data_IF_442539596632
#
_entry.id   IF_442539596632
#
_cell.length_a   1.000
_cell.length_b   1.000
_cell.length_c   1.000
_cell.angle_alpha   90.00
_cell.angle_beta   90.00
_cell.angle_gamma   90.00
#
_symmetry.space_group_name_H-M   'P 1'
#
loop_
_entity.id
_entity.type
_entity.pdbx_description
1 polymer ?
#
# COMPACT_ATOMS: atom_id res chain seq x y z
N UNK A 1 17.43 -8.07 -8.57
CA UNK A 1 16.41 -8.52 -8.85
C UNK A 1 15.80 -8.04 -9.97
N UNK A 2 15.31 -8.77 -10.83
CA UNK A 2 14.64 -8.12 -12.27
C UNK A 2 13.25 -8.29 -12.19
N UNK A 3 12.21 -7.81 -12.52
CA UNK A 3 10.94 -8.21 -12.81
C UNK A 3 11.06 -7.31 -13.83
N UNK A 4 9.61 -7.77 -14.92
CA UNK A 4 8.78 -6.97 -15.73
C UNK A 4 7.32 -6.32 -15.60
N UNK A 5 7.10 -4.86 -15.76
CA UNK A 5 5.76 -4.05 -15.42
C UNK A 5 5.04 -4.70 -16.45
N UNK A 6 4.30 -5.37 -16.16
CA UNK A 6 3.01 -6.36 -16.48
C UNK A 6 1.53 -5.57 -16.04
N UNK A 7 0.58 -5.67 -16.57
CA UNK A 7 -0.67 -4.91 -16.29
C UNK A 7 -1.37 -5.49 -15.04
N UNK A 8 -1.12 -6.70 -14.29
CA UNK A 8 -1.21 -7.35 -13.18
C UNK A 8 -0.88 -6.08 -11.85
N UNK A 9 0.39 -5.39 -11.97
CA UNK A 9 1.01 -4.68 -11.45
C UNK A 9 1.11 -3.40 -11.31
N UNK A 10 0.38 -2.56 -12.39
CA UNK A 10 0.17 -1.32 -12.89
C UNK A 10 -0.88 -0.41 -12.68
N UNK A 11 -0.85 1.00 -12.57
CA UNK A 11 -1.78 1.71 -12.44
C UNK A 11 -2.96 2.05 -13.64
N UNK A 12 -3.89 2.36 -13.62
CA UNK A 12 -4.67 3.12 -15.09
C UNK A 12 -3.86 4.06 -15.79
N UNK A 13 -2.63 4.77 -15.15
CA UNK A 13 -1.80 5.93 -15.90
C UNK A 13 -1.09 4.77 -16.68
N UNK A 14 -0.90 3.69 -16.78
CA UNK A 14 0.14 2.34 -17.46
C UNK A 14 1.25 2.44 -16.44
N UNK A 15 1.94 2.90 -15.35
CA UNK A 15 2.91 2.73 -15.10
C UNK A 15 2.75 2.03 -13.95
N UNK A 16 3.84 1.13 -13.04
CA UNK A 16 4.20 0.34 -11.92
C UNK A 16 3.26 1.23 -11.08
N UNK A 17 2.39 0.26 -9.52
CA UNK A 17 1.52 0.66 -8.54
C UNK A 17 2.89 0.91 -7.71
N UNK A 18 2.77 1.66 -6.68
CA UNK A 18 3.85 2.12 -5.85
C UNK A 18 3.91 0.89 -4.77
N UNK A 19 2.73 0.79 -4.41
CA UNK A 19 3.27 -0.52 -3.25
C UNK A 19 3.73 -1.37 -3.99
N UNK A 20 3.62 -1.78 -5.46
CA UNK A 20 4.27 -3.20 -6.10
C UNK A 20 5.78 -2.93 -6.23
N UNK A 21 6.11 -1.76 -6.31
CA UNK A 21 7.63 -1.74 -6.23
C UNK A 21 8.48 -1.65 -4.88
N UNK A 22 7.33 -1.06 -4.02
CA UNK A 22 8.16 -1.22 -2.63
C UNK A 22 7.99 -2.85 -1.96
N UNK A 23 7.23 -3.75 -2.36
CA UNK A 23 6.64 -4.85 -2.21
C UNK A 23 7.94 -6.12 -2.90
N UNK A 24 8.29 -5.60 -4.46
CA UNK A 24 9.23 -6.45 -5.06
C UNK A 24 10.10 -5.69 -4.29
N UNK A 25 10.55 -4.51 -3.94
CA UNK A 25 11.98 -3.97 -3.09
C UNK A 25 12.38 -5.09 -2.18
N UNK A 26 10.77 -5.25 -0.69
CA UNK A 26 11.29 -6.14 0.37
C UNK A 26 11.46 -7.90 0.32
N UNK A 27 10.27 -8.35 -1.03
CA UNK A 27 11.03 -9.54 -1.16
C UNK A 27 12.51 -9.89 -1.60
N UNK A 28 13.03 -8.34 -2.54
CA UNK A 28 14.62 -8.70 -2.74
C UNK A 28 15.26 -8.81 -1.21
N UNK A 29 14.77 -8.17 -0.37
CA UNK A 29 15.43 -7.71 0.68
C UNK A 29 15.70 -8.53 1.49
N UNK A 30 14.26 -9.62 1.59
CA UNK A 30 14.18 -10.54 2.54
C UNK A 30 15.13 -12.12 2.13
N UNK A 31 14.80 -12.29 0.89
CA UNK A 31 16.38 -13.06 0.01
C UNK A 31 17.51 -12.94 -0.02
N UNK A 32 18.03 -11.31 -0.02
CA UNK A 32 19.33 -11.27 0.04
C UNK A 32 19.74 -11.44 1.68
N UNK A 33 18.70 -11.18 2.81
CA UNK A 33 18.97 -11.11 4.13
C UNK A 33 19.16 -12.27 4.67
N UNK A 34 17.96 -13.43 4.22
CA UNK A 34 17.54 -14.61 4.71
C UNK A 34 16.49 -14.06 6.06
N UNK A 35 15.99 -12.73 6.21
CA UNK A 35 15.35 -12.15 6.94
C UNK A 35 14.02 -11.74 7.00
N UNK A 36 13.01 -11.68 7.83
CA UNK A 36 11.81 -10.99 7.43
C UNK A 36 11.69 -9.84 7.79
N UNK A 37 10.87 -8.86 7.16
CA UNK A 37 10.93 -7.35 6.96
C UNK A 37 9.98 -6.69 8.87
N UNK A 38 10.78 -6.01 8.99
CA UNK A 38 9.89 -5.33 10.16
C UNK A 38 9.76 -3.85 9.84
N UNK A 39 10.47 -3.30 9.32
CA UNK A 39 10.14 -1.67 8.80
C UNK A 39 10.77 -1.62 7.43
N UNK A 40 10.13 -0.79 6.67
CA UNK A 40 10.55 -0.32 5.45
C UNK A 40 10.02 1.41 5.09
N UNK A 41 10.80 1.34 4.28
CA UNK A 41 10.03 3.12 4.05
C UNK A 41 11.03 3.41 2.44
N UNK A 42 10.39 4.16 1.83
CA UNK A 42 10.17 3.81 0.52
C UNK A 42 9.90 5.65 0.46
N UNK A 43 10.79 6.20 -0.93
CA UNK A 43 10.78 7.33 -1.49
C UNK A 43 10.63 7.14 -3.32
N UNK A 44 9.78 7.54 -3.40
CA UNK A 44 9.44 7.53 -5.13
C UNK A 44 9.88 8.67 -5.70
N UNK A 45 10.93 8.33 -6.80
CA UNK A 45 11.44 9.35 -7.51
C UNK A 45 10.99 9.67 -8.69
N UNK A 46 10.86 8.16 -9.38
CA UNK A 46 10.13 8.22 -11.07
C UNK A 46 9.43 6.57 -11.04
N UNK A 47 8.45 7.07 -12.06
CA UNK A 47 7.74 5.86 -12.35
C UNK A 47 8.44 4.69 -13.21
N UNK A 48 7.49 3.75 -13.65
CA UNK A 48 8.01 2.48 -14.55
C UNK A 48 7.38 1.86 -15.40
N UNK A 49 7.13 2.26 -16.68
CA UNK A 49 6.20 2.67 -17.75
C UNK A 49 5.82 1.13 -17.60
N UNK A 50 4.57 0.34 -18.69
CA UNK A 50 4.09 -1.04 -18.51
C UNK A 50 5.47 -1.50 -19.57
N UNK A 51 5.67 -2.53 -19.59
CA UNK A 51 6.42 -3.22 -20.46
C UNK A 51 8.22 -2.89 -20.07
N UNK A 52 8.39 -2.16 -19.29
CA UNK A 52 9.56 -1.37 -18.88
C UNK A 52 10.26 -2.60 -18.10
N UNK A 53 11.41 -3.06 -17.70
CA UNK A 53 12.13 -3.96 -16.62
C UNK A 53 12.42 -3.20 -15.80
N UNK A 54 12.52 -4.16 -14.20
CA UNK A 54 12.83 -2.99 -13.14
C UNK A 54 14.17 -4.11 -12.31
N UNK A 55 14.95 -3.21 -12.41
CA UNK A 55 16.28 -4.04 -11.64
C UNK A 55 16.44 -3.56 -10.29
N UNK A 56 16.15 -3.96 -9.43
CA UNK A 56 16.74 -3.61 -7.69
C UNK A 56 17.71 -4.27 -7.43
N UNK A 57 18.41 -3.35 -6.92
CA UNK A 57 19.55 -3.83 -6.37
C UNK A 57 19.76 -3.47 -5.06
N UNK A 58 20.11 -4.81 -4.60
CA UNK A 58 19.85 -4.50 -2.78
C UNK A 58 21.55 -4.20 -2.23
N UNK A 59 21.54 -3.43 -0.76
CA UNK A 59 22.58 -3.48 -0.22
C UNK A 59 22.30 -3.71 1.47
N UNK A 60 22.96 -4.85 1.83
CA UNK A 60 23.37 -4.86 3.69
C UNK A 60 23.90 -4.26 3.98
N UNK A 61 23.65 -3.11 4.43
CA UNK A 61 24.65 -2.12 5.10
C UNK A 61 25.00 -2.69 6.70
N UNK A 62 24.45 -3.67 7.29
CA UNK A 62 24.91 -3.54 8.42
C UNK A 62 23.96 -5.51 8.80
N UNK A 63 24.52 -6.26 8.88
CA UNK A 63 24.22 -7.08 9.31
C UNK A 63 24.54 -7.83 11.32
N UNK A 64 23.53 -7.29 11.91
CA UNK A 64 23.40 -7.63 13.27
C UNK A 64 23.12 -9.20 13.88
N UNK A 65 23.21 -9.41 15.04
CA UNK A 65 23.06 -10.80 15.25
C UNK A 65 21.09 -10.79 14.82
N UNK A 66 20.56 -10.28 15.45
CA UNK A 66 18.96 -10.33 15.39
C UNK A 66 18.35 -9.10 14.41
N UNK A 67 19.13 -8.00 13.78
CA UNK A 67 18.50 -7.12 12.90
C UNK A 67 19.67 -6.75 11.68
N UNK A 68 19.33 -6.79 10.43
CA UNK A 68 19.78 -6.27 9.22
C UNK A 68 19.65 -5.40 9.16
N UNK A 69 20.04 -4.09 8.90
CA UNK A 69 19.81 -2.41 8.29
C UNK A 69 20.21 -3.08 6.99
N UNK A 70 19.45 -2.63 6.26
CA UNK A 70 19.45 -2.56 4.57
C UNK A 70 18.92 -1.73 3.50
N UNK A 71 19.47 -1.36 2.33
CA UNK A 71 18.76 -0.63 1.63
C UNK A 71 18.28 -1.16 0.10
N UNK A 72 17.53 -0.98 -0.80
CA UNK A 72 17.00 -1.24 -2.00
C UNK A 72 17.43 0.28 -3.08
N UNK A 73 17.89 -0.03 -4.23
CA UNK A 73 17.13 0.64 -4.80
C UNK A 73 16.85 0.47 -6.58
N UNK A 74 15.87 0.60 -7.25
CA UNK A 74 15.34 -0.07 -7.95
C UNK A 74 15.16 1.39 -9.53
N UNK A 75 15.56 0.90 -10.69
CA UNK A 75 16.07 1.33 -11.59
C UNK A 75 15.21 1.02 -12.89
N UNK A 76 15.09 1.60 -13.82
CA UNK A 76 14.28 1.38 -15.01
C UNK A 76 15.34 2.13 -16.44
N UNK A 77 16.18 1.07 -16.60
CA UNK A 77 17.81 1.81 -16.82
C UNK A 77 18.48 2.26 -16.58
N UNK A 78 18.87 3.37 -16.84
CA UNK A 78 19.75 4.07 -15.74
C UNK A 78 19.51 4.85 -14.55
N UNK A 79 17.92 5.03 -15.05
CA UNK A 79 16.91 5.99 -14.51
C UNK A 79 16.43 5.12 -12.69
N UNK A 80 16.94 6.39 -11.38
CA UNK A 80 16.32 5.81 -10.35
C UNK A 80 14.98 6.01 -10.16
N UNK A 81 14.47 5.11 -9.94
CA UNK A 81 12.66 5.73 -9.95
C UNK A 81 12.45 5.25 -8.33
N UNK A 82 12.83 4.12 -7.35
CA UNK A 82 12.81 4.17 -5.93
C UNK A 82 13.72 3.72 -5.19
N UNK A 83 13.92 4.84 -4.04
CA UNK A 83 14.88 4.17 -2.81
C UNK A 83 13.56 3.48 -1.64
N UNK A 84 14.78 2.33 -0.85
CA UNK A 84 13.73 1.69 0.09
C UNK A 84 15.30 2.04 1.33
N UNK A 85 14.89 2.23 2.33
CA UNK A 85 15.86 1.90 3.86
C UNK A 85 14.48 0.38 3.81
N UNK A 86 15.59 -0.03 4.62
CA UNK A 86 14.60 -1.08 5.96
C UNK A 86 15.44 -2.00 6.87
N UNK A 87 14.76 -2.35 7.70
CA UNK A 87 15.14 -3.13 8.66
C UNK A 87 14.72 -4.45 9.11
N UNK A 88 15.21 -5.56 8.62
CA UNK A 88 14.62 -6.83 8.49
C UNK A 88 15.56 -8.03 9.64
N UNK A 89 14.35 -8.40 10.00
CA UNK A 89 14.82 -9.31 11.50
C UNK A 89 13.87 -9.91 12.22
N UNK A 90 14.12 -10.58 13.64
CA UNK A 90 13.31 -10.99 14.43
C UNK A 90 13.57 -10.23 16.13
N UNK A 91 12.80 -9.80 17.01
CA UNK A 91 12.99 -9.74 18.35
C UNK A 91 13.16 -10.68 19.17
N UNK A 92 14.18 -10.53 20.27
CA UNK A 92 13.91 -11.12 21.23
C UNK A 92 13.51 -11.24 22.24
N UNK A 93 11.90 -10.33 22.50
CA UNK A 93 11.16 -10.60 23.50
C UNK A 93 9.96 -11.29 22.80
N UNK A 94 9.41 -12.54 23.96
CA UNK A 94 7.83 -12.74 23.45
C UNK A 94 7.03 -12.52 23.83
N UNK A 95 6.61 -11.66 23.68
CA UNK A 95 5.02 -11.03 24.26
C UNK A 95 4.23 -10.87 22.82
N UNK A 96 3.19 -11.03 22.56
CA UNK A 96 2.27 -10.44 21.82
C UNK A 96 0.75 -10.07 22.36
N UNK A 97 1.06 -8.92 22.34
CA UNK A 97 0.17 -8.26 23.29
C UNK A 97 -0.33 -7.18 22.41
N UNK A 98 -1.77 -7.29 21.80
CA UNK A 98 -2.42 -5.92 20.75
C UNK A 98 -2.81 -4.68 22.02
N UNK A 99 -2.21 -3.42 21.53
CA UNK A 99 -2.69 -2.07 22.25
C UNK A 99 -3.97 -1.23 21.62
N UNK A 100 -3.91 -1.84 20.04
CA UNK A 100 -4.76 -1.21 19.26
C UNK A 100 -6.21 -2.44 18.86
N UNK A 101 -7.27 -1.74 19.12
CA UNK A 101 -8.53 -2.99 18.54
C UNK A 101 -8.63 -2.20 16.87
N UNK A 102 -8.76 -2.61 16.06
CA UNK A 102 -9.84 -2.96 14.85
C UNK A 102 -10.67 -2.20 15.17
N UNK A 103 -11.34 -1.20 14.49
CA UNK A 103 -12.33 -0.31 14.10
C UNK A 103 -13.97 -1.38 14.43
N UNK A 104 -15.17 -0.99 14.26
CA UNK A 104 -15.99 -1.90 14.34
C UNK A 104 -16.51 -1.58 12.66
N UNK A 105 -16.50 -2.59 11.99
CA UNK A 105 -17.68 -2.50 10.78
C UNK A 105 -17.85 -3.90 10.35
N UNK A 106 -18.87 -3.37 9.01
CA UNK A 106 -19.39 -4.68 8.55
C UNK A 106 -17.83 -6.21 7.89
N UNK A 107 -18.40 -7.02 8.25
CA UNK A 107 -17.29 -8.21 7.83
C UNK A 107 -17.32 -7.78 6.38
N UNK A 108 -16.71 -8.34 5.21
CA UNK A 108 -16.23 -8.12 3.88
C UNK A 108 -17.44 -9.31 3.16
N UNK A 109 -18.16 -10.16 3.63
CA UNK A 109 -19.46 -10.52 2.54
C UNK A 109 -20.66 -9.44 2.87
N UNK A 110 -20.73 -9.37 3.81
CA UNK A 110 -21.58 -7.96 3.94
C UNK A 110 -21.43 -6.05 3.69
N UNK A 111 -19.99 -6.14 3.43
CA UNK A 111 -19.37 -4.74 2.86
C UNK A 111 -19.83 -5.18 1.20
N UNK A 112 -19.97 -3.30 0.83
CA UNK A 112 -20.45 -3.48 -0.54
C UNK A 112 -19.44 -3.36 -1.46
N UNK A 113 -19.21 -3.98 -2.42
CA UNK A 113 -18.24 -4.46 -3.83
C UNK A 113 -17.10 -3.09 -4.56
N UNK A 114 -16.55 -2.15 -3.81
CA UNK A 114 -16.24 -1.45 -4.45
C UNK A 114 -15.90 -1.39 -6.39
N UNK A 115 -17.33 -0.89 -7.19
CA UNK A 115 -16.84 -0.95 -8.10
C UNK A 115 -16.06 0.15 -9.03
N UNK A 116 -14.74 -0.05 -9.63
CA UNK A 116 -14.13 0.80 -10.43
C UNK A 116 -14.84 0.69 -11.55
N UNK A 117 -14.17 2.55 -12.02
CA UNK A 117 -14.48 2.86 -13.52
C UNK A 117 -13.88 2.16 -14.53
N UNK A 118 -14.49 1.86 -15.67
CA UNK A 118 -13.91 1.09 -16.95
C UNK A 118 -12.33 1.38 -16.84
N UNK A 119 -12.23 3.02 -17.00
CA UNK A 119 -11.02 3.16 -16.78
C UNK A 119 -9.59 2.93 -15.63
N UNK A 120 -10.04 2.30 -15.02
CA UNK A 120 -9.36 1.67 -14.09
C UNK A 120 -9.03 -0.27 -14.94
N UNK A 121 -9.70 -0.41 -15.81
CA UNK A 121 -9.66 -2.25 -15.89
C UNK A 121 -8.28 -2.27 -16.85
N UNK A 122 -7.92 -3.24 -17.04
CA UNK A 122 -5.87 -3.85 -17.14
C UNK A 122 -5.40 -3.02 -16.45
N UNK A 123 -5.80 -3.30 -15.05
CA UNK A 123 -4.42 -2.27 -14.10
C UNK A 123 -4.66 -3.49 -12.82
N UNK A 124 -3.64 -3.15 -11.89
CA UNK A 124 -3.72 -3.86 -10.36
C UNK A 124 -5.23 -4.59 -10.02
N UNK A 125 -6.42 -3.22 -10.13
CA UNK A 125 -7.73 -2.92 -9.57
C UNK A 125 -8.27 -4.64 -10.06
N UNK A 126 -7.65 -4.94 -11.30
CA UNK A 126 -8.56 -6.55 -11.67
C UNK A 126 -8.05 -7.59 -11.01
N UNK A 127 -7.27 -7.31 -9.77
CA UNK A 127 -5.98 -8.43 -9.53
C UNK A 127 -6.16 -8.54 -7.91
N UNK A 128 -7.06 -7.03 -7.43
CA UNK A 128 -7.53 -6.87 -6.27
C UNK A 128 -8.30 -6.80 -5.78
N UNK A 129 -9.54 -7.27 -5.25
CA UNK A 129 -11.09 -7.02 -5.03
C UNK A 129 -10.84 -6.28 -3.75
N UNK A 130 -11.79 -5.11 -4.07
CA UNK A 130 -12.13 -4.39 -2.57
C UNK A 130 -12.81 -4.31 -3.07
N UNK A 131 -13.46 -4.14 -1.20
CA UNK A 131 -15.08 -3.86 -0.49
C UNK A 131 -15.29 -2.94 0.58
N UNK A 132 -15.66 -1.85 0.06
CA UNK A 132 -16.11 -0.90 1.14
C UNK A 132 -16.82 -1.30 2.61
N UNK A 133 -16.01 -1.62 3.45
CA UNK A 133 -16.42 -1.53 4.86
C UNK A 133 -16.86 0.34 5.77
N UNK A 134 -16.24 0.88 5.29
CA UNK A 134 -16.49 2.57 5.71
C UNK A 134 -15.63 3.61 4.52
N UNK A 135 -17.20 4.59 4.45
CA UNK A 135 -16.98 5.13 3.67
C UNK A 135 -17.58 5.33 2.43
N UNK A 136 -17.92 6.72 1.36
CA UNK A 136 -18.34 6.78 0.22
C UNK A 136 -17.53 6.04 -0.58
N UNK A 137 -18.12 5.08 -1.69
CA UNK A 137 -18.93 5.22 -2.98
C UNK A 137 -18.03 6.30 -4.16
N UNK A 138 -17.91 6.02 -5.33
CA UNK A 138 -17.23 6.90 -6.01
C UNK A 138 -18.71 7.98 -6.68
N UNK A 139 -19.30 7.14 -6.93
CA UNK A 139 -20.59 8.01 -7.45
C UNK A 139 -21.69 8.86 -6.28
N UNK A 140 -21.45 8.74 -4.94
CA UNK A 140 -21.81 9.35 -3.90
C UNK A 140 -20.66 10.47 -3.55
N UNK A 141 -19.84 10.59 -4.35
CA UNK A 141 -19.61 12.13 -4.09
C UNK A 141 -19.75 13.02 -4.52
N UNK A 142 -20.36 14.04 -3.75
CA UNK A 142 -21.52 15.38 -4.12
C UNK A 142 -20.88 16.35 -3.52
N UNK A 143 -19.35 16.61 -3.24
CA UNK A 143 -18.57 17.79 -3.20
C UNK A 143 -19.12 17.95 -1.45
N UNK A 144 -19.83 17.50 -0.87
CA UNK A 144 -20.02 17.69 0.84
C UNK A 144 -18.74 17.38 1.64
N UNK A 145 -18.27 17.73 2.25
CA UNK A 145 -17.46 16.91 3.37
C UNK A 145 -17.81 16.21 3.81
N UNK A 146 -16.75 14.72 4.47
CA UNK A 146 -17.12 13.35 4.83
C UNK A 146 -15.67 13.60 5.71
N UNK A 147 -15.96 12.11 6.34
CA UNK A 147 -14.98 11.69 7.36
C UNK A 147 -13.19 11.34 6.73
N UNK A 148 -12.47 11.72 7.69
CA UNK A 148 -11.23 11.26 7.04
C UNK A 148 -10.94 10.22 7.43
N UNK A 149 -11.69 9.43 8.34
CA UNK A 149 -11.67 7.89 7.97
C UNK A 149 -12.54 7.31 7.50
N UNK A 150 -11.83 6.06 6.19
CA UNK A 150 -12.63 4.73 5.64
C UNK A 150 -11.64 3.86 5.64
N UNK A 151 -12.15 2.79 5.58
CA UNK A 151 -11.96 1.34 5.38
C UNK A 151 -12.65 0.78 4.24
N UNK A 152 -11.35 0.29 3.67
CA UNK A 152 -12.05 -1.04 2.17
C UNK A 152 -11.17 -2.06 3.31
N UNK A 153 -12.35 -3.45 3.03
CA UNK A 153 -11.28 -4.79 2.93
C UNK A 153 -10.87 -4.98 1.21
N UNK A 154 -9.75 -5.83 1.46
CA UNK A 154 -9.00 -6.14 0.31
C UNK A 154 -8.25 -7.53 0.21
N UNK A 155 -8.32 -7.89 -0.86
CA UNK A 155 -7.70 -9.32 -1.06
C UNK A 155 -7.47 -9.65 -2.04
N UNK A 156 -5.94 -10.58 -2.23
CA UNK A 156 -5.91 -11.56 -3.47
C UNK A 156 -6.37 -12.60 -3.83
N UNK A 157 -7.38 -12.79 -4.51
CA UNK A 157 -8.45 -13.58 -4.68
C UNK A 157 -6.95 -15.19 -4.95
N UNK A 158 -7.69 -16.08 -3.86
CA UNK A 158 -6.93 -17.46 -3.70
C UNK A 158 -5.25 -16.94 -2.95
N UNK A 159 -4.73 -15.93 -2.43
CA UNK A 159 -3.79 -15.57 -1.38
C UNK A 159 -4.39 -15.34 -0.40
N UNK A 160 -3.75 -16.53 0.61
CA UNK A 160 -4.49 -16.49 2.42
C UNK A 160 -3.39 -16.25 3.41
N UNK A 161 -2.40 -15.95 3.00
CA UNK A 161 -1.10 -15.46 3.25
C UNK A 161 -0.02 -14.43 3.15
N UNK A 162 -0.76 -13.45 3.94
CA UNK A 162 -0.61 -11.96 3.45
C UNK A 162 1.15 -11.82 3.79
N UNK A 163 1.83 -11.48 3.15
CA UNK A 163 3.38 -11.05 3.07
C UNK A 163 3.65 -10.12 3.75
N UNK A 164 4.87 -9.32 3.77
CA UNK A 164 5.44 -7.74 3.83
C UNK A 164 5.36 -7.44 2.42
N UNK A 165 5.36 -7.76 1.72
CA UNK A 165 5.22 -7.29 -0.34
C UNK A 165 3.70 -7.36 -0.36
N UNK A 166 2.50 -7.92 0.10
CA UNK A 166 1.67 -7.83 -0.50
C UNK A 166 0.63 -6.90 0.49
N UNK A 167 1.15 -6.89 2.14
CA UNK A 167 0.68 -5.45 3.01
C UNK A 167 1.30 -3.98 2.54
N UNK A 168 2.63 -4.22 1.97
CA UNK A 168 3.08 -2.85 1.07
C UNK A 168 1.74 -2.29 0.15
N UNK A 169 1.19 -3.44 -0.67
CA UNK A 169 0.31 -3.26 -1.43
C UNK A 169 -0.67 -2.43 -1.56
N UNK A 170 -1.58 -2.71 -0.11
CA UNK A 170 -2.74 -2.67 0.16
C UNK A 170 -2.16 -1.49 1.41
N UNK A 171 -0.68 -1.11 1.77
CA UNK A 171 -0.81 0.11 2.40
C UNK A 171 -0.59 1.16 1.39
N UNK A 172 -0.73 1.29 0.23
CA UNK A 172 -0.28 2.43 -0.56
C UNK A 172 -1.99 2.61 -1.18
N UNK A 173 -2.82 2.19 -0.75
CA UNK A 173 -4.04 3.29 -0.95
C UNK A 173 -4.51 3.96 -0.35
N UNK A 174 -3.52 4.62 0.62
CA UNK A 174 -4.00 6.35 1.35
C UNK A 174 -4.01 6.91 0.11
N UNK A 175 -3.48 7.23 -0.83
CA UNK A 175 -4.14 8.15 -2.11
C UNK A 175 -5.23 8.21 -2.50
N UNK A 176 -6.48 6.95 -2.76
CA UNK A 176 -7.35 6.91 -2.28
C UNK A 176 -8.06 7.59 -1.11
N UNK A 177 -7.70 7.73 -0.09
CA UNK A 177 -8.04 7.94 1.19
C UNK A 177 -8.72 10.03 1.19
N UNK A 178 -7.55 10.32 0.22
CA UNK A 178 -8.26 11.83 0.19
C UNK A 178 -9.35 12.43 -0.77
N UNK A 179 -9.97 11.50 -1.14
CA UNK A 179 -11.83 12.09 -2.09
C UNK A 179 -12.19 12.20 -0.60
N UNK A 180 -12.66 11.26 0.31
CA UNK A 180 -13.27 11.14 1.23
C UNK A 180 -13.59 12.28 2.29
N UNK A 181 -12.61 12.65 3.09
CA UNK A 181 -13.05 13.87 3.54
C UNK A 181 -13.50 14.82 2.90
N UNK A 182 -13.01 15.17 1.93
CA UNK A 182 -13.33 15.80 0.28
C UNK A 182 -14.88 16.16 -0.32
N UNK A 183 -15.20 14.75 -0.29
CA UNK A 183 -16.46 14.73 -1.08
C UNK A 183 -16.45 14.98 -2.91
N UNK A 184 -15.04 14.74 -2.96
CA UNK A 184 -14.86 15.18 -4.61
C UNK A 184 -14.07 14.62 -4.97
N UNK A 185 -13.73 13.75 -6.26
CA UNK A 185 -12.65 12.89 -7.05
C UNK A 185 -11.21 13.69 -6.66
N UNK A 186 -10.28 12.96 -6.19
CA UNK A 186 -8.68 13.49 -6.38
C UNK A 186 -7.99 12.15 -6.55
N UNK A 187 -7.03 12.92 -7.58
CA UNK A 187 -5.66 11.71 -8.39
C UNK A 187 -4.69 12.27 -7.30
N UNK A 188 -4.31 11.19 -6.07
CA UNK A 188 -2.76 11.51 -5.47
C UNK A 188 -1.50 10.74 -5.97
N UNK A 189 -0.80 11.28 -5.97
CA UNK A 189 1.04 10.45 -6.16
C UNK A 189 1.39 10.37 -4.81
N UNK A 190 1.48 9.12 -4.21
CA UNK A 190 2.62 9.04 -3.47
C UNK A 190 4.03 9.38 -3.64
N UNK A 191 4.70 10.52 -2.38
CA UNK A 191 5.89 10.64 -2.60
C UNK A 191 7.04 9.76 -1.70
N UNK A 192 6.43 8.92 -0.54
CA UNK A 192 6.83 8.32 0.22
C UNK A 192 6.14 6.99 0.47
N UNK A 193 6.13 6.35 0.97
CA UNK A 193 5.23 5.10 1.80
C UNK A 193 5.98 4.16 2.54
N UNK A 194 5.59 4.88 4.10
CA UNK A 194 6.36 3.70 5.33
C UNK A 194 5.81 2.79 5.91
N UNK A 195 6.37 1.67 5.86
CA UNK A 195 5.11 -0.05 6.92
C UNK A 195 6.02 -0.15 7.82
N UNK A 196 5.20 -0.70 8.61
CA UNK A 196 5.91 -1.32 9.88
C UNK A 196 5.21 -2.56 10.18
N UNK A 197 5.52 -3.32 9.75
CA UNK A 197 5.01 -4.84 9.93
C UNK A 197 4.60 -5.75 11.55
N UNK A 198 3.76 -5.16 11.95
CA UNK A 198 3.25 -5.68 13.33
C UNK A 198 3.28 -7.56 13.50
N UNK A 199 2.64 -8.18 12.71
CA UNK A 199 2.23 -9.25 12.64
C UNK A 199 2.40 -9.92 11.23
N UNK A 200 2.36 -11.55 10.77
CA UNK A 200 1.83 -11.95 9.92
C UNK A 200 0.89 -13.34 10.16
N UNK A 201 -0.41 -13.58 10.15
CA UNK A 201 -1.11 -14.32 10.73
C UNK A 201 -2.13 -14.81 9.16
N UNK A 202 -2.34 -15.88 8.48
CA UNK A 202 -3.08 -16.28 7.33
C UNK A 202 -4.64 -15.36 7.47
N UNK A 203 -4.68 -14.68 6.52
CA UNK A 203 -6.43 -13.67 6.57
C UNK A 203 -6.48 -14.24 5.07
N UNK A 204 -7.75 -14.11 4.72
CA UNK A 204 -8.51 -14.29 3.34
C UNK A 204 -8.25 -12.66 2.97
N UNK A 205 -8.91 -11.77 3.96
CA UNK A 205 -9.09 -10.23 3.85
C UNK A 205 -8.47 -9.78 4.43
N UNK A 206 -7.92 -8.34 4.50
CA UNK A 206 -7.01 -7.20 4.83
C UNK A 206 -7.84 -6.10 5.28
N UNK A 207 -8.57 -5.89 6.23
CA UNK A 207 -8.92 -4.75 6.29
C UNK A 207 -7.97 -3.09 6.11
N UNK A 208 -8.16 -2.29 5.41
CA UNK A 208 -7.27 -1.57 5.08
C UNK A 208 -8.05 -0.41 5.79
N UNK A 209 -7.93 0.15 7.16
CA UNK A 209 -8.29 1.33 7.89
C UNK A 209 -7.66 2.56 7.74
N UNK A 210 -7.73 3.21 6.83
CA UNK A 210 -7.09 4.48 6.82
C UNK A 210 -7.43 6.04 7.48
N UNK A 211 -6.98 6.58 8.08
CA UNK A 211 -6.83 8.19 8.60
C UNK A 211 -6.34 9.48 7.63
N UNK A 212 -6.95 10.15 7.16
CA UNK A 212 -6.52 11.11 6.43
C UNK A 212 -6.29 12.30 7.96
N UNK A 213 -4.92 12.89 7.69
CA UNK A 213 -4.94 13.48 9.05
C UNK A 213 -4.77 15.29 8.34
N UNK A 214 -4.38 16.11 7.05
CA UNK A 214 -4.14 16.77 6.83
C UNK A 214 -4.35 17.09 5.23
N UNK A 215 -4.85 18.23 4.75
CA UNK A 215 -4.37 18.47 3.36
C UNK A 215 -4.13 20.33 3.67
N UNK A 216 -2.87 20.67 2.57
CA UNK A 216 -2.29 21.67 2.83
C UNK A 216 -1.21 22.45 1.86
N UNK A 217 -1.42 23.23 0.65
CA UNK A 217 -0.58 23.34 -0.24
C UNK A 217 -0.25 22.21 -1.23
N UNK A 218 -1.65 21.32 -1.41
CA UNK A 218 -1.72 20.13 -2.43
C UNK A 218 -1.50 19.36 -1.63
N UNK A 219 -0.59 19.12 -0.48
CA UNK A 219 -0.20 17.50 0.09
C UNK A 219 -1.25 17.46 0.87
N UNK A 220 -1.11 15.99 0.67
CA UNK A 220 -2.44 15.35 2.11
C UNK A 220 -1.44 14.26 3.12
N UNK A 221 -1.39 14.09 4.00
CA UNK A 221 -1.10 13.35 5.20
C UNK A 221 -2.24 11.95 5.74
N UNK A 222 -1.58 10.81 5.50
CA UNK A 222 -2.34 9.67 6.40
C UNK A 222 -1.78 8.49 6.82
N UNK A 223 -2.20 7.74 8.04
CA UNK A 223 -1.57 6.60 8.12
C UNK A 223 -2.97 5.37 7.72
N UNK A 224 -2.48 4.71 7.58
CA UNK A 224 -3.14 3.14 7.07
C UNK A 224 -2.92 2.39 8.28
N UNK A 225 -3.86 1.67 8.90
CA UNK A 225 -3.51 0.16 9.77
C UNK A 225 -4.31 -0.82 9.23
N UNK A 226 -3.55 -2.30 8.88
CA UNK A 226 -4.29 -3.41 8.31
C UNK A 226 -4.01 -4.69 8.89
N UNK A 227 -5.85 -4.98 9.25
CA UNK A 227 -6.16 -5.68 10.28
C UNK A 227 -6.21 -7.32 9.11
N UNK A 228 -6.13 -8.75 9.97
CA UNK A 228 -6.68 -9.55 9.86
C UNK A 228 -8.30 -9.52 9.98
N UNK A 229 -9.05 -10.68 9.16
CA UNK A 229 -10.36 -10.61 9.80
C UNK A 229 -10.80 -11.15 11.38
N UNK A 230 -9.96 -11.25 11.71
CA UNK A 230 -9.94 -11.82 13.36
C UNK A 230 -9.58 -10.58 14.09
N UNK A 231 -9.40 -9.16 13.23
CA UNK A 231 -8.56 -8.16 14.31
C UNK A 231 -7.86 -7.97 14.83
N UNK A 232 -6.62 -8.93 14.08
CA UNK A 232 -5.42 -8.55 14.16
C UNK A 232 -4.54 -7.78 13.57
N UNK A 233 -3.99 -6.69 13.99
CA UNK A 233 -3.21 -5.79 13.86
C UNK A 233 -1.74 -6.41 12.92
N UNK A 234 -1.81 -6.37 11.59
CA UNK A 234 -0.60 -6.80 10.21
C UNK A 234 0.35 -6.05 10.32
N UNK A 235 -0.30 -4.78 10.37
CA UNK A 235 0.91 -3.53 10.27
C UNK A 235 0.25 -2.34 9.77
N UNK A 236 1.45 -0.88 10.04
CA UNK A 236 0.89 -0.07 9.48
C UNK A 236 1.37 0.79 8.37
N UNK A 237 0.74 1.53 7.91
CA UNK A 237 1.54 2.45 6.75
C UNK A 237 1.14 4.01 7.06
N UNK A 238 2.21 4.56 6.36
CA UNK A 238 2.22 6.22 6.21
C UNK A 238 2.66 6.72 4.63
N UNK A 239 2.05 7.64 4.64
CA UNK A 239 2.56 8.28 3.44
C UNK A 239 2.09 10.17 3.43
N UNK A 240 2.89 10.84 2.48
CA UNK A 240 2.84 12.13 2.28
C UNK A 240 2.73 12.04 0.43
N UNK A 241 1.30 12.73 0.34
CA UNK A 241 0.54 12.50 -1.34
C UNK A 241 0.52 13.59 -1.55
N UNK A 242 0.90 13.83 -2.94
CA UNK A 242 0.64 15.37 -3.81
C UNK A 242 -0.47 14.55 -4.29
N UNK A 243 -1.50 15.68 -3.92
CA UNK A 243 -2.78 15.35 -4.33
C UNK A 243 -3.56 17.23 -4.86
N UNK A 244 -4.64 16.25 -6.42
CA UNK A 244 -4.98 17.37 -6.97
C UNK A 244 -6.68 16.85 -7.39
N UNK A 245 -7.34 18.32 -7.15
CA UNK A 245 -8.90 17.74 -7.94
C UNK A 245 -8.77 16.78 -9.44
N UNK A 246 -9.71 16.00 -9.88
CA UNK A 246 -9.72 14.81 -10.61
C UNK A 246 -11.57 15.79 -10.76
N UNK A 247 -11.35 15.74 -12.65
CA UNK A 247 -12.85 15.59 -13.04
C UNK A 247 -13.22 14.26 -14.23
N UNK A 248 -13.56 13.63 -13.26
CA UNK A 248 -13.61 12.03 -13.67
C UNK A 248 -14.34 12.37 -15.47
N UNK A 249 -14.93 13.56 -15.74
CA UNK A 249 -15.61 13.58 -17.31
C UNK A 249 -14.31 13.88 -18.56
N UNK A 250 -13.02 14.14 -18.27
CA UNK A 250 -11.94 14.33 -18.94
C UNK A 250 -11.18 13.54 -19.40
N UNK A 251 -11.88 12.27 -19.49
CA UNK A 251 -11.02 11.38 -19.61
C UNK A 251 -11.83 10.16 -20.09
#
# INVERSE_FOLDING_TARGET
WTFEVTERIMTPGKFMFGGCGLGSSLVALEEASGRPTVWATAQYLSYAPLGSTVNVKTNLVIAGGHVTQARATAFVEDREILTVNAALGTGTLSADTPWLNMIEVSPPEESRPRIMPERFDNSIFDHVETRIALGRRYEDMDGSPGSPVSAFWSRVPGHIEPSAATLAIFGDYLAGGVSQPLGKYTMGRSLDNTIRIATLEPTEWVLCEMHMYALSGGFAQGTAFLWSEKGTLLATASQSIASKLFDPTHF
#
